data_IF_160663960596
#
_entry.id   IF_160663960596
#
_cell.length_a   1.000
_cell.length_b   1.000
_cell.length_c   1.000
_cell.angle_alpha   90.00
_cell.angle_beta   90.00
_cell.angle_gamma   90.00
#
_symmetry.space_group_name_H-M   'P 1'
#
loop_
_entity.id
_entity.type
_entity.pdbx_description
1 polymer ?
#
# COMPACT_ATOMS: atom_id res chain seq x y z
N UNK A 1 -15.47 2.67 9.47
CA UNK A 1 -14.73 1.77 8.94
C UNK A 1 -14.48 2.69 8.15
N UNK A 2 -15.15 2.74 6.33
CA UNK A 2 -14.52 2.90 4.94
C UNK A 2 -14.19 4.25 4.91
N UNK A 3 -14.87 5.28 5.49
CA UNK A 3 -14.28 6.56 5.53
C UNK A 3 -13.12 6.93 6.64
N UNK A 4 -12.72 6.13 7.33
CA UNK A 4 -11.88 6.20 8.14
C UNK A 4 -10.82 5.63 7.54
N UNK A 5 -10.32 4.32 6.42
CA UNK A 5 -9.42 4.13 5.89
C UNK A 5 -9.13 4.95 4.35
N UNK A 6 -10.27 5.65 3.72
CA UNK A 6 -9.77 6.69 2.83
C UNK A 6 -8.97 7.58 3.37
N UNK A 7 -9.59 7.93 4.49
CA UNK A 7 -8.34 9.08 5.49
C UNK A 7 -6.47 8.82 5.77
N UNK A 8 -6.81 7.29 6.18
CA UNK A 8 -5.78 7.00 6.61
C UNK A 8 -4.93 6.71 5.49
N UNK A 9 -5.31 6.45 4.63
CA UNK A 9 -4.28 5.85 3.42
C UNK A 9 -4.21 6.76 2.29
N UNK A 10 -5.12 7.93 2.54
CA UNK A 10 -5.20 8.96 1.39
C UNK A 10 -5.51 8.81 0.06
N UNK A 11 -7.23 8.33 0.24
CA UNK A 11 -7.60 7.76 -0.97
C UNK A 11 -8.02 9.16 -1.54
N UNK A 12 -7.42 9.27 -2.91
CA UNK A 12 -8.39 10.61 -3.47
C UNK A 12 -9.41 10.14 -4.63
N UNK A 13 -10.48 10.11 -4.50
CA UNK A 13 -11.05 9.99 -5.41
C UNK A 13 -12.24 11.02 -5.89
N UNK A 14 -12.77 11.13 -6.98
CA UNK A 14 -14.00 12.20 -7.77
C UNK A 14 -14.74 12.57 -7.18
N UNK A 15 -15.70 11.70 -6.31
CA UNK A 15 -16.48 11.58 -5.36
C UNK A 15 -16.63 9.91 -4.52
N UNK A 16 -17.45 9.94 -3.14
CA UNK A 16 -17.84 8.87 -2.67
C UNK A 16 -18.15 7.78 -3.66
N UNK A 17 -19.22 7.95 -4.82
CA UNK A 17 -19.24 6.74 -5.24
C UNK A 17 -18.71 6.77 -6.44
N UNK A 18 -17.31 7.08 -6.81
CA UNK A 18 -16.64 6.71 -7.67
C UNK A 18 -16.25 4.79 -7.76
N UNK A 19 -16.28 3.96 -8.65
CA UNK A 19 -16.03 3.27 -8.97
C UNK A 19 -14.23 3.14 -8.88
N UNK A 20 -13.68 1.37 -7.97
CA UNK A 20 -12.40 1.29 -7.72
C UNK A 20 -11.99 1.43 -9.13
N UNK A 21 -12.07 0.87 -10.25
CA UNK A 21 -11.63 0.77 -10.88
C UNK A 21 -10.98 2.85 -12.21
N UNK A 22 -12.16 3.62 -11.86
CA UNK A 22 -11.81 4.87 -12.49
C UNK A 22 -10.94 5.82 -11.48
N UNK A 23 -10.17 5.11 -10.17
CA UNK A 23 -9.32 5.40 -9.68
C UNK A 23 -7.88 5.23 -10.26
N UNK A 24 -6.76 6.29 -9.69
CA UNK A 24 -5.58 6.20 -10.24
C UNK A 24 -4.58 4.58 -9.63
N UNK A 25 -4.14 4.34 -10.74
CA UNK A 25 -3.40 2.81 -10.00
C UNK A 25 -2.72 3.13 -8.47
N UNK A 26 -2.42 4.27 -8.08
CA UNK A 26 -2.00 4.43 -6.53
C UNK A 26 -3.06 4.59 -5.69
N UNK A 27 -4.31 5.07 -6.19
CA UNK A 27 -5.38 4.75 -5.40
C UNK A 27 -6.16 3.64 -5.39
N UNK A 28 -6.37 2.90 -6.55
CA UNK A 28 -6.55 0.98 -6.42
C UNK A 28 -5.68 0.45 -5.70
N UNK A 29 -4.48 0.76 -5.55
CA UNK A 29 -3.20 -0.12 -4.83
C UNK A 29 -3.82 0.72 -3.41
N UNK A 30 -4.19 1.21 -2.82
CA UNK A 30 -4.19 2.08 -1.59
C UNK A 30 -5.62 1.28 -1.21
N UNK A 31 -6.59 1.41 -2.16
CA UNK A 31 -7.62 0.81 -1.70
C UNK A 31 -7.58 -0.98 -1.13
N UNK A 32 -6.80 -1.73 -2.14
CA UNK A 32 -6.27 -2.79 -2.02
C UNK A 32 -5.50 -3.02 -0.51
N UNK A 33 -4.43 -2.11 -0.51
CA UNK A 33 -3.92 -2.90 0.83
C UNK A 33 -5.61 -2.64 2.39
N UNK A 34 -6.12 -1.42 2.05
CA UNK A 34 -6.78 -0.36 3.00
C UNK A 34 -8.04 -1.88 3.13
N UNK A 35 -8.27 -2.83 2.16
CA UNK A 35 -8.97 -4.24 2.12
C UNK A 35 -8.75 -5.15 2.89
N UNK A 36 -7.08 -5.32 3.46
CA UNK A 36 -6.44 -6.28 3.42
C UNK A 36 -6.34 -6.11 5.07
N UNK A 37 -5.90 -5.22 5.37
CA UNK A 37 -5.39 -4.18 6.84
C UNK A 37 -6.86 -4.24 7.84
N UNK A 38 -8.14 -4.11 7.27
CA UNK A 38 -9.41 -4.28 7.75
C UNK A 38 -9.65 -5.44 8.74
N UNK A 39 -9.02 -6.38 8.24
CA UNK A 39 -8.98 -7.56 8.44
C UNK A 39 -8.55 -7.61 10.07
N UNK A 40 -7.36 -6.60 10.80
CA UNK A 40 -6.47 -6.50 11.63
C UNK A 40 -4.99 -7.18 11.71
N UNK A 41 -4.99 -7.65 10.56
CA UNK A 41 -3.59 -8.86 10.43
C UNK A 41 -2.43 -8.69 11.34
N UNK A 42 -2.22 -9.85 12.14
CA UNK A 42 -0.84 -9.62 12.31
C UNK A 42 0.53 -9.61 11.45
N UNK A 43 0.30 -9.95 9.92
CA UNK A 43 1.28 -9.65 9.03
C UNK A 43 0.75 -9.86 7.92
N UNK A 44 1.58 -8.75 6.60
CA UNK A 44 0.65 -8.88 5.88
C UNK A 44 1.66 -9.02 4.73
N UNK A 45 1.34 -9.70 3.78
CA UNK A 45 2.30 -10.26 2.87
C UNK A 45 1.87 -8.85 1.39
N UNK A 46 2.77 -8.14 0.72
CA UNK A 46 2.42 -7.41 -0.52
C UNK A 46 3.13 -7.89 -1.63
N UNK A 47 2.49 -8.38 -2.87
CA UNK A 47 3.27 -9.00 -3.72
C UNK A 47 3.47 -7.58 -4.84
N UNK A 48 4.24 -7.49 -5.39
CA UNK A 48 4.41 -6.18 -6.24
C UNK A 48 3.97 -4.93 -6.23
N UNK A 49 3.93 -4.39 -5.14
CA UNK A 49 2.86 -3.37 -4.20
C UNK A 49 2.69 -2.49 -4.99
N UNK A 50 3.73 -1.57 -5.92
CA UNK A 50 3.67 -0.76 -6.61
C UNK A 50 3.62 -0.54 -8.02
N UNK A 51 3.47 -1.92 -8.55
CA UNK A 51 3.49 -2.30 -9.96
C UNK A 51 2.11 -1.15 -10.46
N UNK A 52 2.55 -0.51 -11.63
CA UNK A 52 1.90 0.08 -12.49
C UNK A 52 1.34 1.40 -11.84
N UNK A 53 1.85 1.83 -10.99
CA UNK A 53 1.69 3.10 -10.30
C UNK A 53 2.95 4.06 -10.70
N UNK A 54 2.89 5.40 -10.64
CA UNK A 54 3.71 6.53 -11.04
C UNK A 54 4.52 6.78 -9.80
N UNK A 55 5.33 7.27 -10.26
CA UNK A 55 6.94 7.51 -9.33
C UNK A 55 6.19 8.32 -8.38
N UNK A 56 5.12 9.36 -8.09
CA UNK A 56 4.73 10.00 -6.63
C UNK A 56 3.99 9.05 -6.44
N UNK A 57 2.89 8.02 -6.82
CA UNK A 57 2.26 7.53 -5.37
C UNK A 57 2.97 6.02 -5.30
N UNK A 58 4.27 5.80 -5.90
CA UNK A 58 5.15 4.82 -5.01
C UNK A 58 5.61 5.15 -3.99
N UNK A 59 5.78 6.65 -3.62
CA UNK A 59 6.78 6.92 -2.43
C UNK A 59 5.10 7.02 -1.54
N UNK A 60 4.37 7.38 -1.98
CA UNK A 60 3.15 7.18 -0.87
C UNK A 60 2.71 5.80 -0.24
N UNK A 61 2.86 4.87 -1.17
CA UNK A 61 2.80 3.22 -1.04
C UNK A 61 3.94 2.87 -0.24
N UNK A 62 5.27 3.23 -0.39
CA UNK A 62 6.06 2.75 0.54
C UNK A 62 6.03 3.73 1.91
N UNK A 63 5.23 4.82 2.17
CA UNK A 63 5.31 4.98 3.69
C UNK A 63 4.49 4.82 4.01
N UNK A 64 3.38 4.31 3.53
CA UNK A 64 2.14 3.32 3.92
C UNK A 64 2.73 2.04 4.67
N UNK A 65 3.63 1.23 4.08
CA UNK A 65 4.05 0.12 4.18
C UNK A 65 5.17 0.60 5.46
N UNK A 66 6.30 1.31 5.09
CA UNK A 66 7.25 1.61 6.43
C UNK A 66 6.39 1.88 7.78
N UNK A 67 5.00 2.75 7.90
CA UNK A 67 4.19 2.99 8.92
C UNK A 67 3.87 1.57 9.53
N UNK A 68 3.31 0.75 8.48
CA UNK A 68 2.78 -0.62 9.51
C UNK A 68 3.54 -1.55 9.96
N UNK A 69 4.60 -1.10 9.46
CA UNK A 69 6.32 -1.85 10.22
C UNK A 69 6.41 -1.26 11.45
N UNK A 70 6.68 0.00 10.95
CA UNK A 70 6.93 0.98 12.97
C UNK A 70 5.94 0.70 13.68
N UNK A 71 4.55 0.94 13.09
CA UNK A 71 3.15 0.28 13.81
C UNK A 71 3.33 -1.29 14.65
N UNK A 72 4.13 -1.72 14.31
CA UNK A 72 4.89 -3.19 14.98
C UNK A 72 4.50 -4.77 13.89
N UNK A 73 3.70 -4.33 12.72
CA UNK A 73 3.17 -5.50 11.95
C UNK A 73 4.44 -5.68 10.98
N UNK A 74 4.48 -6.86 11.02
CA UNK A 74 4.88 -7.99 9.98
C UNK A 74 4.83 -7.78 8.75
N UNK A 75 5.95 -7.33 8.03
CA UNK A 75 6.02 -6.94 6.74
C UNK A 75 6.49 -7.74 5.78
N UNK A 76 5.77 -8.47 4.90
CA UNK A 76 6.97 -9.34 3.56
C UNK A 76 6.79 -8.59 2.17
N UNK A 77 7.50 -7.81 1.73
CA UNK A 77 7.22 -7.65 0.63
C UNK A 77 8.10 -8.38 -0.55
N UNK A 78 7.10 -8.63 -1.60
CA UNK A 78 7.58 -9.67 -2.96
C UNK A 78 8.15 -8.41 -3.83
N UNK A 79 9.00 -8.30 -4.41
CA UNK A 79 9.31 -7.00 -5.44
C UNK A 79 10.59 -7.75 -6.49
N UNK A 80 10.31 -7.56 -7.95
CA UNK A 80 10.90 -7.45 -8.99
C UNK A 80 12.03 -6.33 -9.09
N UNK A 81 11.69 -5.38 -8.27
CA UNK A 81 12.30 -3.84 -8.64
C UNK A 81 13.32 -3.66 -7.34
N UNK A 82 14.13 -3.80 -7.52
CA UNK A 82 15.48 -3.63 -6.46
C UNK A 82 15.13 -2.08 -5.74
N UNK A 83 15.48 -0.79 -6.18
CA UNK A 83 15.34 0.06 -5.70
C UNK A 83 14.22 0.64 -4.27
N UNK A 84 12.65 -0.64 -4.50
CA UNK A 84 11.56 -0.72 -3.72
C UNK A 84 12.07 -1.65 -2.40
N UNK A 85 13.18 -2.75 -3.10
CA UNK A 85 13.24 -3.71 -1.97
C UNK A 85 14.79 -3.03 -1.33
N UNK A 86 15.61 -2.16 -2.03
CA UNK A 86 16.44 -1.72 -1.08
C UNK A 86 16.14 -0.30 -0.28
N UNK A 87 14.93 0.26 -0.52
CA UNK A 87 13.96 1.33 0.37
C UNK A 87 13.07 0.88 1.31
N UNK A 88 12.50 -0.32 0.90
CA UNK A 88 11.61 -0.33 2.40
C UNK A 88 12.28 -1.96 3.13
N UNK A 89 13.42 -2.82 2.76
CA UNK A 89 13.76 -4.19 3.23
C UNK A 89 14.97 -4.27 4.36
N UNK A 90 13.89 -4.02 5.92
CA UNK A 90 15.32 -4.24 6.89
C UNK A 90 16.21 -5.56 6.67
N UNK A 91 15.38 -6.40 5.72
CA UNK A 91 16.35 -7.98 5.63
C UNK A 91 15.94 -8.33 3.97
N UNK A 92 17.10 -9.04 3.55
CA UNK A 92 16.60 -9.20 2.35
C UNK A 92 17.03 -11.18 1.99
N UNK A 93 15.77 -11.57 1.25
CA UNK A 93 15.78 -12.76 1.41
C UNK A 93 16.04 -13.04 -0.09
N UNK A 94 16.85 -14.24 -1.00
CA UNK A 94 16.86 -14.39 -2.24
C UNK A 94 16.47 -15.80 -2.30
#
# INVERSE_FOLDING_TARGET
>A
LSAEWTKTLNIKAINDNARVVELSGGNQQKVVIGKGLVQQPRIVILDEPTRGVDVGAIAEIHQIINRLADEGLAVVVISSYLPEIMNLSDRILV
#
